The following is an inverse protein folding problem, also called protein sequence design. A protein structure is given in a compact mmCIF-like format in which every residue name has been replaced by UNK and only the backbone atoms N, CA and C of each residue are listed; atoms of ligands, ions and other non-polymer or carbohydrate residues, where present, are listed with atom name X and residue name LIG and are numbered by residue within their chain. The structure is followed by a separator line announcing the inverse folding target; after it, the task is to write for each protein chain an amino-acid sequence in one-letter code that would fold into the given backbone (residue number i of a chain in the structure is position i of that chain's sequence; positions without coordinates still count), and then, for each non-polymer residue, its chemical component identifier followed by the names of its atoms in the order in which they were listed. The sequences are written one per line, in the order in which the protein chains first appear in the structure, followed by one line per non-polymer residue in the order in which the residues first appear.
data_IF_660540664272
#
_entry.id   IF_660540664272
#
_cell.length_a   1.000
_cell.length_b   1.000
_cell.length_c   1.000
_cell.angle_alpha   90.00
_cell.angle_beta   90.00
_cell.angle_gamma   90.00
#
_symmetry.space_group_name_H-M   'P 1'
#
loop_
_entity.id
_entity.type
_entity.pdbx_description
1 polymer ?
#
# COMPACT_ATOMS: atom_id res chain seq x y z
N UNK A 1 25.90 -19.39 -25.78
CA UNK A 1 25.96 -18.17 -26.60
C UNK A 1 24.36 -17.55 -26.59
N UNK A 2 23.19 -18.63 -26.70
CA UNK A 2 21.92 -17.61 -26.01
C UNK A 2 21.65 -17.16 -24.46
N UNK A 3 22.21 -17.47 -23.77
CA UNK A 3 22.08 -16.93 -22.43
C UNK A 3 21.94 -15.45 -22.40
N UNK A 4 22.77 -15.25 -23.17
CA UNK A 4 23.45 -13.38 -23.23
C UNK A 4 22.63 -12.98 -23.47
N UNK A 5 21.87 -12.88 -24.10
CA UNK A 5 20.65 -12.32 -25.30
C UNK A 5 19.33 -11.95 -24.27
N UNK A 6 19.42 -13.04 -23.72
CA UNK A 6 17.63 -12.91 -23.05
C UNK A 6 18.01 -11.48 -22.05
N UNK A 7 19.20 -11.91 -21.32
CA UNK A 7 19.64 -10.90 -20.11
C UNK A 7 19.94 -9.24 -20.82
N UNK A 8 20.20 -9.43 -22.00
CA UNK A 8 20.44 -8.14 -22.60
C UNK A 8 18.94 -7.28 -22.70
N UNK A 9 18.15 -8.40 -23.26
CA UNK A 9 16.79 -7.90 -23.45
C UNK A 9 15.77 -7.17 -22.01
N UNK A 10 15.82 -7.67 -21.07
CA UNK A 10 15.37 -7.53 -19.79
C UNK A 10 16.25 -6.34 -19.17
N UNK A 11 17.49 -5.93 -19.25
CA UNK A 11 17.84 -4.48 -19.14
C UNK A 11 17.66 -3.57 -20.28
N UNK A 12 17.35 -3.54 -21.56
CA UNK A 12 16.72 -2.43 -21.93
C UNK A 12 15.15 -2.24 -21.97
N UNK A 13 14.54 -3.44 -21.55
CA UNK A 13 13.30 -2.94 -21.13
C UNK A 13 12.42 -2.64 -19.99
N UNK A 14 13.74 -2.35 -18.97
CA UNK A 14 13.39 -1.68 -17.62
C UNK A 14 14.27 -0.47 -18.17
N UNK A 15 14.99 0.23 -18.72
CA UNK A 15 15.33 0.86 -19.32
C UNK A 15 13.97 1.78 -19.97
N UNK A 16 13.93 1.25 -20.97
CA UNK A 16 12.78 1.70 -21.82
C UNK A 16 10.94 1.90 -21.10
N UNK A 17 10.91 1.39 -19.88
CA UNK A 17 9.65 1.30 -19.48
C UNK A 17 10.17 2.52 -18.49
N UNK A 18 11.32 2.91 -17.77
CA UNK A 18 11.54 3.96 -17.00
C UNK A 18 11.37 5.49 -17.66
N UNK A 19 10.86 5.68 -18.64
CA UNK A 19 10.48 6.91 -19.59
C UNK A 19 8.85 6.43 -19.37
N UNK A 20 8.22 5.78 -18.78
CA UNK A 20 6.56 5.41 -19.05
C UNK A 20 5.79 5.83 -17.69
N UNK A 21 6.78 6.17 -16.89
CA UNK A 21 6.46 6.32 -15.13
C UNK A 21 6.89 7.91 -14.97
N UNK A 22 5.07 8.58 -14.78
CA UNK A 22 5.33 9.78 -14.51
C UNK A 22 5.98 10.02 -12.52
N UNK A 23 6.90 10.75 -12.66
CA UNK A 23 8.13 11.24 -11.95
C UNK A 23 7.63 12.73 -11.41
N UNK A 24 7.80 13.27 -9.89
CA UNK A 24 7.77 14.26 -9.38
C UNK A 24 9.28 13.88 -8.82
N UNK A 25 10.20 15.43 -9.44
CA UNK A 25 11.58 15.38 -8.83
C UNK A 25 11.31 16.27 -7.45
N UNK A 26 11.15 15.51 -5.93
CA UNK A 26 10.81 16.63 -4.97
C UNK A 26 11.92 17.32 -4.41
N UNK A 27 11.97 18.38 -4.84
CA UNK A 27 13.51 19.52 -4.64
C UNK A 27 13.59 19.92 -3.28
N UNK A 28 12.53 20.16 -3.08
CA UNK A 28 11.75 20.62 -1.35
C UNK A 28 12.15 19.88 -0.51
N UNK A 29 13.57 20.18 0.53
CA UNK A 29 14.02 19.19 1.88
C UNK A 29 13.03 18.36 2.33
N UNK A 30 13.12 17.32 2.53
CA UNK A 30 12.21 16.80 3.23
C UNK A 30 13.24 16.24 4.64
N UNK A 31 12.74 16.64 5.85
CA UNK A 31 13.74 16.32 7.25
C UNK A 31 12.70 14.72 7.40
N UNK A 32 13.31 13.69 7.51
CA UNK A 32 12.83 12.39 7.96
C UNK A 32 12.47 12.03 9.37
N UNK A 33 12.13 10.88 9.87
CA UNK A 33 11.84 10.59 11.38
C UNK A 33 13.35 10.80 11.91
N UNK A 34 13.75 9.58 11.00
CA UNK A 34 15.24 9.75 11.63
C UNK A 34 16.25 10.37 11.16
N UNK A 35 15.73 12.05 11.42
CA UNK A 35 16.47 12.81 11.68
C UNK A 35 17.31 13.43 10.15
N UNK A 36 17.18 12.70 9.03
CA UNK A 36 18.03 12.72 7.87
C UNK A 36 17.86 13.55 7.21
N UNK A 37 17.91 14.90 6.18
CA UNK A 37 17.97 15.60 5.51
C UNK A 37 17.66 15.41 4.24
N UNK A 38 16.42 15.15 3.00
CA UNK A 38 17.16 14.16 1.78
C UNK A 38 15.96 15.21 0.40
N UNK A 39 16.22 15.56 -0.50
CA UNK A 39 16.24 16.23 -1.48
C UNK A 39 16.35 15.64 -3.02
N UNK A 40 15.71 16.08 -3.79
CA UNK A 40 16.34 15.79 -5.11
C UNK A 40 16.23 14.48 -5.82
N UNK A 41 14.75 13.60 -5.03
CA UNK A 41 14.61 12.54 -5.75
C UNK A 41 13.28 12.49 -6.27
N UNK A 42 13.08 11.02 -6.68
CA UNK A 42 12.11 10.72 -7.66
C UNK A 42 10.73 10.47 -6.57
N UNK A 43 9.63 11.08 -7.11
CA UNK A 43 8.41 10.47 -6.47
C UNK A 43 7.26 9.73 -7.86
N UNK A 44 7.15 8.68 -7.75
CA UNK A 44 6.85 8.54 -8.98
C UNK A 44 4.97 7.96 -8.48
N UNK A 45 4.36 8.51 -9.73
CA UNK A 45 3.18 8.61 -9.27
C UNK A 45 1.88 8.32 -10.63
N UNK A 46 0.50 8.15 -10.56
CA UNK A 46 -0.10 7.89 -11.55
C UNK A 46 -1.26 8.94 -11.57
N UNK A 47 -2.43 9.24 -12.43
CA UNK A 47 -3.89 9.87 -12.35
C UNK A 47 -4.58 9.63 -13.47
N UNK A 48 -5.91 9.23 -13.04
CA UNK A 48 -6.79 8.85 -13.54
C UNK A 48 -7.94 9.84 -13.65
N UNK A 49 -8.39 10.08 -14.60
CA UNK A 49 -9.68 10.92 -15.07
C UNK A 49 -9.24 12.73 -14.83
N UNK A 50 -9.98 13.49 -14.90
CA UNK A 50 -9.97 14.64 -15.35
C UNK A 50 -9.54 15.80 -13.95
N UNK A 51 -8.96 16.31 -13.42
CA UNK A 51 -9.18 17.60 -12.55
C UNK A 51 -9.92 18.76 -13.16
N UNK A 52 -11.12 18.84 -12.42
CA UNK A 52 -12.04 19.79 -12.80
C UNK A 52 -11.66 21.42 -12.59
N UNK A 53 -12.22 22.20 -13.17
CA UNK A 53 -11.87 23.97 -12.91
C UNK A 53 -11.54 24.45 -11.42
N UNK A 54 -12.41 23.94 -10.89
CA UNK A 54 -13.00 24.32 -9.46
C UNK A 54 -11.40 23.55 -8.43
N UNK A 55 -10.87 22.38 -8.90
CA UNK A 55 -10.58 21.24 -8.22
C UNK A 55 -11.26 20.74 -6.98
N UNK A 56 -12.16 20.48 -7.10
CA UNK A 56 -13.47 20.26 -5.95
C UNK A 56 -13.58 18.41 -6.21
N UNK A 57 -12.78 18.09 -7.32
CA UNK A 57 -13.15 16.52 -7.55
C UNK A 57 -12.03 15.72 -7.27
N UNK A 58 -10.83 16.17 -6.51
CA UNK A 58 -9.48 15.01 -6.53
C UNK A 58 -9.53 14.26 -5.77
N UNK A 59 -9.22 13.17 -5.78
CA UNK A 59 -9.26 11.65 -4.97
C UNK A 59 -7.97 10.87 -4.62
N UNK A 60 -7.06 11.45 -3.36
CA UNK A 60 -6.30 10.72 -3.03
C UNK A 60 -6.25 9.01 -2.99
N UNK A 61 -5.24 8.09 -3.21
CA UNK A 61 -5.50 6.71 -2.78
C UNK A 61 -4.25 6.36 -2.49
N UNK A 62 -3.97 6.17 -1.21
CA UNK A 62 -3.13 5.37 -0.20
C UNK A 62 -2.93 4.21 -1.12
N UNK A 63 -2.18 3.40 -1.51
CA UNK A 63 -1.66 1.66 -1.53
C UNK A 63 -1.24 1.38 -0.33
N UNK A 64 -1.45 -0.31 -0.48
CA UNK A 64 -1.09 -0.91 0.45
C UNK A 64 0.35 -1.43 0.19
N UNK A 65 0.93 -1.96 1.60
CA UNK A 65 2.01 -2.76 1.47
C UNK A 65 2.95 -3.66 -0.08
N UNK A 66 2.19 -3.84 -0.87
CA UNK A 66 2.84 -4.65 -2.23
C UNK A 66 2.03 -3.60 -3.76
N UNK A 67 1.28 -2.92 -2.83
CA UNK A 67 0.91 -1.94 -4.10
C UNK A 67 1.59 -0.78 -4.65
N UNK A 68 1.41 0.08 -5.86
CA UNK A 68 2.21 0.33 -6.22
C UNK A 68 1.20 1.79 -6.85
N UNK A 69 1.39 2.99 -7.72
CA UNK A 69 0.53 3.79 -8.47
C UNK A 69 -0.80 3.61 -9.43
N UNK A 70 -0.62 2.15 -9.94
CA UNK A 70 -1.09 1.77 -10.93
C UNK A 70 -2.12 1.22 -10.18
N UNK A 71 -3.22 1.80 -10.27
CA UNK A 71 -4.52 1.75 -9.24
C UNK A 71 -5.47 1.10 -10.38
N UNK A 72 -5.53 1.17 -11.32
CA UNK A 72 -6.29 1.06 -12.67
C UNK A 72 -5.62 1.22 -14.01
N UNK A 73 -6.79 0.39 -14.85
CA UNK A 73 -5.80 0.20 -16.87
C UNK A 73 -4.99 -0.71 -15.76
N UNK A 74 -4.16 -0.72 -17.30
CA UNK A 74 -2.95 -2.05 -17.37
C UNK A 74 -2.29 -1.38 -16.58
N UNK A 75 -1.16 -1.87 -15.80
CA UNK A 75 -0.03 -1.63 -15.34
C UNK A 75 1.13 -1.79 -16.49
N UNK A 76 1.77 -0.48 -16.55
CA UNK A 76 3.08 -0.58 -17.72
C UNK A 76 4.14 -1.06 -17.87
N UNK A 77 3.96 -1.93 -16.58
CA UNK A 77 5.38 -2.64 -15.99
C UNK A 77 5.09 -3.98 -15.71
N UNK A 78 3.58 -4.31 -15.32
CA UNK A 78 3.55 -5.73 -15.09
C UNK A 78 2.84 -6.47 -16.15
N UNK A 79 2.49 -5.69 -17.34
CA UNK A 79 1.23 -5.85 -17.72
C UNK A 79 -0.01 -6.78 -17.54
N UNK A 80 -0.66 -6.55 -16.67
CA UNK A 80 -1.77 -6.97 -15.67
C UNK A 80 -2.24 -5.96 -15.12
N UNK A 81 -3.61 -5.80 -15.02
CA UNK A 81 -4.27 -4.84 -14.68
C UNK A 81 -4.28 -4.44 -13.34
N UNK A 82 -4.29 -3.13 -13.18
CA UNK A 82 -4.41 -2.13 -11.99
C UNK A 82 -4.82 -2.99 -10.27
N UNK A 83 -3.92 -2.83 -9.50
CA UNK A 83 -4.36 -3.71 -8.22
C UNK A 83 -5.77 -3.51 -7.51
N UNK A 84 -6.40 -2.03 -8.19
CA UNK A 84 -7.17 -1.77 -7.33
C UNK A 84 -8.76 -1.59 -8.52
N UNK A 85 -8.73 -2.22 -9.80
CA UNK A 85 -9.59 -2.27 -10.98
C UNK A 85 -10.95 -2.67 -10.35
N UNK A 86 -10.74 -3.15 -9.26
CA UNK A 86 -12.71 -3.59 -8.38
C UNK A 86 -13.11 -2.49 -8.13
N UNK A 87 -12.48 -1.13 -7.75
CA UNK A 87 -13.24 -0.13 -7.22
C UNK A 87 -12.77 1.31 -7.98
N UNK A 88 -11.58 1.12 -8.65
CA UNK A 88 -11.17 2.31 -9.74
C UNK A 88 -11.08 2.07 -11.20
N UNK A 89 -12.11 3.09 -11.56
CA UNK A 89 -12.26 3.18 -13.19
C UNK A 89 -13.21 3.89 -13.55
N UNK A 90 -13.59 3.92 -15.02
CA UNK A 90 -15.23 4.25 -15.20
C UNK A 90 -16.72 3.58 -14.88
N UNK A 91 -17.22 4.37 -14.18
CA UNK A 91 -18.39 3.87 -13.57
C UNK A 91 -18.59 3.02 -12.42
N UNK A 92 -17.02 2.71 -11.47
CA UNK A 92 -16.78 2.26 -10.31
C UNK A 92 -17.12 2.94 -8.87
N UNK A 93 -16.70 2.47 -8.37
CA UNK A 93 -16.97 2.53 -7.24
C UNK A 93 -16.57 4.16 -6.71
N UNK A 94 -15.21 4.13 -7.51
CA UNK A 94 -14.32 5.85 -7.68
C UNK A 94 -14.53 5.86 -9.28
N UNK A 95 -15.08 6.38 -9.94
CA UNK A 95 -15.54 6.54 -10.89
C UNK A 95 -14.38 7.51 -11.60
N UNK A 96 -13.84 7.40 -12.80
CA UNK A 96 -12.86 8.13 -13.18
C UNK A 96 -13.42 8.80 -14.54
N UNK A 97 -14.57 8.76 -14.67
CA UNK A 97 -15.62 10.14 -15.48
C UNK A 97 -16.01 10.95 -14.85
N UNK A 98 -15.74 10.89 -13.09
CA UNK A 98 -16.31 11.70 -12.43
C UNK A 98 -15.12 12.64 -11.94
N UNK A 99 -14.06 11.71 -11.19
CA UNK A 99 -12.97 12.34 -10.09
C UNK A 99 -11.93 12.24 -10.80
N UNK A 100 -10.95 12.99 -10.45
CA UNK A 100 -9.60 12.96 -10.91
C UNK A 100 -8.87 12.13 -9.68
N UNK A 101 -8.81 10.52 -9.76
CA UNK A 101 -7.95 9.85 -9.39
C UNK A 101 -6.20 10.23 -8.95
N UNK A 102 -5.78 10.10 -7.76
CA UNK A 102 -3.94 10.21 -8.03
C UNK A 102 -4.07 9.43 -6.57
N UNK A 103 -2.91 8.81 -7.06
CA UNK A 103 -2.18 7.25 -6.12
C UNK A 103 -0.39 7.54 -6.47
N UNK A 104 0.38 7.76 -5.46
CA UNK A 104 1.66 7.72 -5.83
C UNK A 104 2.30 6.51 -5.15
N UNK A 105 3.52 6.20 -5.51
CA UNK A 105 4.27 5.15 -5.31
C UNK A 105 4.59 5.47 -3.76
N UNK A 106 5.26 4.95 -2.66
CA UNK A 106 5.86 5.57 -1.25
C UNK A 106 7.14 5.63 -1.85
N UNK A 107 7.78 6.63 -1.34
CA UNK A 107 9.22 6.71 -0.86
C UNK A 107 9.51 5.20 0.32
N UNK A 108 11.05 4.59 -0.19
CA UNK A 108 11.08 2.90 0.37
C UNK A 108 10.47 2.14 -0.48
N UNK A 109 9.80 2.30 -1.80
CA UNK A 109 8.94 1.53 -2.58
C UNK A 109 10.37 0.89 -3.69
N UNK A 110 9.53 0.22 -4.60
CA UNK A 110 10.61 -0.24 -5.95
C UNK A 110 9.39 0.26 -7.16
N UNK A 111 8.62 0.84 -7.04
CA UNK A 111 7.77 1.03 -8.46
C UNK A 111 7.80 2.27 -8.75
N UNK A 112 9.57 2.89 -8.84
CA UNK A 112 10.08 4.19 -9.51
C UNK A 112 10.36 5.65 -8.80
N UNK A 113 9.76 5.15 -7.18
CA UNK A 113 9.75 6.45 -6.59
C UNK A 113 11.06 5.94 -5.28
N UNK A 114 11.93 6.92 -5.28
CA UNK A 114 13.39 6.95 -3.95
C UNK A 114 12.85 5.90 -3.08
N UNK A 115 14.05 4.97 -3.21
CA UNK A 115 13.73 3.64 -2.56
C UNK A 115 15.40 2.95 -2.46
N UNK A 116 15.72 1.91 -1.76
CA UNK A 116 16.72 0.99 -1.73
C UNK A 116 17.29 0.22 -2.76
N UNK A 117 16.27 0.74 -4.21
CA UNK A 117 17.04 0.18 -5.31
C UNK A 117 17.24 0.89 -6.05
N UNK A 118 17.09 2.30 -5.88
CA UNK A 118 18.01 3.57 -6.41
C UNK A 118 19.15 3.64 -6.78
N UNK A 119 19.53 4.46 -7.16
CA UNK A 119 21.28 4.57 -7.24
C UNK A 119 21.52 5.86 -6.49
N UNK A 120 22.15 6.05 -5.71
CA UNK A 120 23.20 6.84 -4.61
C UNK A 120 23.88 7.58 -5.69
N UNK A 121 23.51 8.64 -6.15
CA UNK A 121 24.16 9.89 -7.33
C UNK A 121 25.97 10.16 -6.47
N UNK A 122 25.99 10.01 -5.11
CA UNK A 122 27.00 10.41 -4.39
C UNK A 122 28.35 9.27 -4.30
N UNK A 123 27.48 7.40 -4.36
CA UNK A 123 28.66 6.37 -4.98
C UNK A 123 28.14 5.97 -6.17
N UNK A 124 27.19 6.41 -7.04
CA UNK A 124 26.71 5.78 -8.42
C UNK A 124 26.51 3.66 -7.96
N UNK A 125 25.69 3.69 -6.98
CA UNK A 125 25.60 2.69 -6.51
C UNK A 125 24.05 2.28 -6.14
N UNK A 126 23.79 1.29 -6.41
CA UNK A 126 21.90 1.25 -5.60
C UNK A 126 22.19 1.50 -3.93
N UNK A 127 21.05 2.43 -3.61
CA UNK A 127 21.60 2.83 -1.97
C UNK A 127 21.33 1.19 -1.08
N UNK A 128 20.72 -0.18 -1.48
CA UNK A 128 20.61 -1.17 -0.30
C UNK A 128 20.23 -0.65 1.12
N UNK A 129 20.74 -1.15 1.66
CA UNK A 129 20.79 -0.70 3.02
C UNK A 129 21.63 0.29 3.91
N UNK A 130 21.91 1.27 2.91
CA UNK A 130 22.35 2.44 2.84
C UNK A 130 21.57 3.67 2.79
N UNK A 131 20.40 3.22 2.80
CA UNK A 131 18.80 4.04 2.43
C UNK A 131 17.94 4.44 3.76
N UNK A 132 18.14 5.64 3.82
CA UNK A 132 17.83 5.83 5.07
C UNK A 132 16.75 5.02 6.03
N UNK A 133 16.35 4.70 7.07
CA UNK A 133 14.87 4.36 7.75
C UNK A 133 13.95 5.34 7.55
N UNK A 134 13.09 5.22 6.90
CA UNK A 134 11.71 5.79 6.65
C UNK A 134 10.27 5.34 7.68
N UNK A 135 9.48 6.35 7.97
CA UNK A 135 8.35 5.70 8.56
C UNK A 135 6.96 6.49 7.76
N UNK A 136 6.35 5.90 7.97
CA UNK A 136 4.88 6.16 7.70
C UNK A 136 4.31 7.48 7.24
N UNK A 137 4.85 8.63 8.11
CA UNK A 137 4.77 9.88 8.24
C UNK A 137 5.78 10.29 6.77
N UNK A 138 6.93 10.05 7.26
CA UNK A 138 7.87 10.10 6.01
C UNK A 138 7.14 10.11 4.55
N UNK A 139 6.38 9.03 4.80
CA UNK A 139 5.98 8.64 2.97
C UNK A 139 4.55 9.21 2.94
N UNK A 140 3.68 10.07 3.83
CA UNK A 140 3.17 11.17 3.95
C UNK A 140 3.10 12.19 3.53
N UNK A 141 4.74 12.71 4.34
CA UNK A 141 4.79 13.95 3.82
C UNK A 141 5.63 14.30 2.06
N UNK A 142 6.06 12.86 1.74
CA UNK A 142 6.58 13.01 0.65
C UNK A 142 4.98 12.93 -0.51
N UNK A 143 4.21 12.57 0.22
CA UNK A 143 2.84 12.55 -1.25
C UNK A 143 2.29 13.97 -0.80
N UNK A 144 2.47 14.41 0.25
CA UNK A 144 1.49 15.99 0.33
C UNK A 144 2.13 16.97 -0.58
N UNK A 145 3.60 16.71 -0.74
CA UNK A 145 4.63 17.74 -1.45
C UNK A 145 3.70 17.40 -3.28
N UNK A 146 3.37 16.10 -3.30
CA UNK A 146 2.94 15.86 -4.81
C UNK A 146 1.31 16.71 -5.02
N UNK A 147 0.69 16.75 -3.75
CA UNK A 147 -0.71 18.14 -4.20
C UNK A 147 -0.34 19.04 -4.17
N UNK A 148 0.69 19.21 -3.55
CA UNK A 148 1.54 21.13 -4.14
C UNK A 148 1.79 21.18 -5.30
N UNK A 149 2.50 20.07 -5.61
CA UNK A 149 2.96 19.81 -7.70
C UNK A 149 1.49 20.09 -8.24
N UNK A 150 0.36 19.76 -7.64
CA UNK A 150 -0.62 19.20 -8.55
C UNK A 150 -1.36 20.42 -8.44
N UNK A 151 -1.15 21.30 -7.65
CA UNK A 151 -2.16 22.75 -7.11
C UNK A 151 -3.15 22.34 -6.58
N UNK A 152 -3.28 21.47 -5.71
CA UNK A 152 -4.60 20.75 -5.04
C UNK A 152 -4.21 20.88 -3.67
N UNK A 153 -5.05 22.47 -3.06
CA UNK A 153 -5.10 22.68 -2.09
C UNK A 153 -5.68 22.09 -1.13
N UNK A 154 -7.18 20.85 -1.00
CA UNK A 154 -8.06 20.47 -0.31
C UNK A 154 -8.51 19.03 -1.17
N UNK A 155 -7.93 17.83 -0.87
CA UNK A 155 -9.06 16.60 -1.59
C UNK A 155 -10.52 16.89 -1.06
N UNK A 156 -11.16 16.48 -2.23
CA UNK A 156 -12.76 16.16 -1.98
C UNK A 156 -12.65 14.69 -0.87
N UNK A 157 -11.80 13.65 -1.81
CA UNK A 157 -11.65 12.47 -0.79
C UNK A 157 -9.77 12.01 -0.76
N UNK A 158 -9.32 11.16 0.62
CA UNK A 158 -8.60 10.50 0.57
C UNK A 158 -8.92 9.16 1.22
N UNK A 159 -8.37 8.00 0.51
CA UNK A 159 -8.45 6.18 0.84
C UNK A 159 -7.62 5.60 0.82
N UNK A 160 -7.49 4.43 1.91
CA UNK A 160 -6.62 3.49 1.67
C UNK A 160 -6.63 2.53 2.26
N UNK A 161 -6.25 1.46 1.49
CA UNK A 161 -7.15 -0.55 2.73
C UNK A 161 -5.12 -0.52 3.15
N UNK A 162 -5.47 -1.32 4.79
CA UNK A 162 -3.81 -1.57 5.39
C UNK A 162 -3.48 -0.53 5.67
N UNK A 163 -2.08 -0.78 5.01
CA UNK A 163 -1.12 0.67 5.18
C UNK A 163 -1.24 1.63 4.37
N UNK A 164 -2.26 1.56 3.41
CA UNK A 164 -2.82 2.75 2.80
C UNK A 164 -3.87 3.46 4.11
N UNK A 165 -3.93 2.58 4.44
CA UNK A 165 -5.70 2.83 5.77
C UNK A 165 -4.24 3.74 6.84
N UNK A 166 -3.00 3.28 6.98
CA UNK A 166 -2.71 3.67 8.07
C UNK A 166 -2.06 5.17 7.73
N UNK A 167 -1.49 5.17 6.32
CA UNK A 167 -1.03 6.67 5.57
C UNK A 167 -1.91 7.69 5.40
N UNK A 168 -3.65 6.96 5.32
CA UNK A 168 -4.35 8.18 5.30
C UNK A 168 -4.66 8.20 6.91
N UNK A 169 -4.47 7.84 8.06
CA UNK A 169 -5.12 8.32 9.44
C UNK A 169 -3.65 9.34 9.61
N UNK A 170 -2.48 9.25 9.24
CA UNK A 170 -1.04 9.66 9.62
C UNK A 170 -0.97 10.98 8.57
N UNK A 171 -1.81 10.84 7.38
CA UNK A 171 -2.16 11.84 6.51
C UNK A 171 -2.97 13.27 7.21
N UNK A 172 -4.31 12.30 7.96
CA UNK A 172 -4.97 13.25 8.83
C UNK A 172 -5.00 14.05 9.60
N UNK A 173 -3.91 13.63 10.85
CA UNK A 173 -2.92 13.84 11.62
C UNK A 173 -2.52 14.78 11.72
N UNK A 174 -1.16 14.57 10.38
CA UNK A 174 -0.27 15.99 10.24
C UNK A 174 -0.66 16.59 9.17
N UNK A 175 -1.63 16.58 8.00
CA UNK A 175 -2.61 18.17 7.81
C UNK A 175 -3.45 18.06 7.57
N UNK A 176 -4.61 18.58 9.13
CA UNK A 176 -5.70 18.13 9.81
C UNK A 176 -6.53 19.65 8.27
N UNK A 177 -7.53 19.12 7.57
CA UNK A 177 -8.11 19.92 6.62
C UNK A 177 -7.34 19.48 4.96
N UNK A 178 -6.72 18.94 5.03
CA UNK A 178 -6.22 18.86 3.45
C UNK A 178 -7.10 17.89 2.71
N UNK A 179 -8.06 17.42 3.42
CA UNK A 179 -9.00 16.33 2.95
C UNK A 179 -10.40 16.73 3.34
N UNK A 180 -11.42 17.14 2.85
CA UNK A 180 -12.91 17.00 3.23
C UNK A 180 -13.69 15.63 3.81
N UNK A 181 -13.15 14.42 2.82
CA UNK A 181 -13.47 13.16 3.78
C UNK A 181 -12.55 12.23 3.27
N UNK A 182 -12.58 11.36 4.45
CA UNK A 182 -11.44 10.38 4.85
C UNK A 182 -12.22 8.64 4.74
N UNK A 183 -11.53 7.70 4.14
CA UNK A 183 -12.11 6.14 4.22
C UNK A 183 -11.13 5.40 4.72
N UNK A 184 -10.33 5.58 5.51
CA UNK A 184 -9.62 4.11 6.23
C UNK A 184 -10.10 2.78 6.31
N UNK A 185 -9.46 1.79 5.56
CA UNK A 185 -9.99 1.00 5.53
C UNK A 185 -9.42 -0.06 5.56
N UNK A 186 -10.06 -1.38 6.45
CA UNK A 186 -9.00 -2.78 7.00
C UNK A 186 -7.53 -2.02 8.00
N UNK A 187 -8.17 -0.96 8.40
CA UNK A 187 -6.64 -0.40 9.48
C UNK A 187 -6.47 -0.33 10.99
N UNK A 188 -5.24 0.06 11.07
CA UNK A 188 -5.41 0.73 13.04
C UNK A 188 -4.40 1.36 12.90
N UNK A 189 -4.45 2.33 14.13
CA UNK A 189 -3.68 3.51 14.43
C UNK A 189 -2.24 3.20 14.86
N UNK A 190 -1.93 1.94 15.17
CA UNK A 190 -0.53 1.19 15.34
C UNK A 190 -0.73 -0.63 15.36
N UNK A 191 0.76 -1.00 14.98
CA UNK A 191 0.86 -1.80 14.76
C UNK A 191 0.69 -2.77 16.11
N UNK A 192 0.03 -3.93 16.21
CA UNK A 192 -0.17 -5.16 16.92
C UNK A 192 0.94 -5.95 17.38
N UNK A 193 1.58 -6.92 18.27
CA UNK A 193 2.31 -7.62 18.26
C UNK A 193 2.52 -8.47 17.37
N UNK A 194 1.05 -9.31 16.67
CA UNK A 194 1.01 -9.82 16.20
C UNK A 194 1.56 -9.48 14.51
N UNK A 195 0.75 -8.14 14.09
CA UNK A 195 1.38 -8.03 12.92
C UNK A 195 3.19 -7.48 12.64
N UNK A 196 3.74 -7.19 13.77
CA UNK A 196 5.60 -6.87 14.05
C UNK A 196 5.82 -8.28 13.70
N UNK A 197 5.42 -9.50 14.48
CA UNK A 197 5.70 -10.49 14.45
C UNK A 197 5.83 -11.00 13.25
N UNK A 198 4.69 -11.44 12.17
CA UNK A 198 4.17 -11.28 10.70
C UNK A 198 5.60 -10.87 10.69
N UNK A 199 5.25 -9.57 9.93
CA UNK A 199 6.76 -8.85 9.13
C UNK A 199 8.13 -9.13 9.90
N UNK A 200 7.95 -9.36 10.81
CA UNK A 200 9.74 -10.14 11.61
C UNK A 200 10.17 -11.56 10.50
N UNK A 201 9.28 -12.01 11.40
CA UNK A 201 9.35 -13.83 10.16
C UNK A 201 9.03 -13.34 8.94
N UNK A 202 8.97 -12.36 7.93
CA UNK A 202 9.14 -12.24 6.85
C UNK A 202 10.47 -11.38 6.33
N UNK A 203 10.98 -10.62 7.10
CA UNK A 203 12.18 -9.93 7.35
C UNK A 203 13.10 -11.09 7.26
N UNK A 204 13.05 -12.14 8.62
CA UNK A 204 14.25 -12.98 8.61
C UNK A 204 14.01 -14.15 7.68
N UNK A 205 12.66 -14.41 6.67
CA UNK A 205 12.99 -15.44 5.63
C UNK A 205 13.95 -14.92 4.26
N UNK A 206 13.40 -13.41 4.29
CA UNK A 206 14.70 -12.56 3.00
C UNK A 206 15.98 -12.66 3.58
N UNK A 207 16.23 -11.94 5.30
CA UNK A 207 17.82 -11.93 5.56
C UNK A 207 18.52 -13.21 5.63
N UNK A 208 17.72 -14.50 6.12
CA UNK A 208 18.47 -15.76 5.80
C UNK A 208 18.65 -16.10 4.32
N UNK A 209 18.27 -15.71 3.53
CA UNK A 209 18.63 -16.21 1.47
C UNK A 209 20.09 -16.24 1.62
N UNK A 210 20.79 -16.26 1.51
CA UNK A 210 22.23 -16.70 1.21
C UNK A 210 22.31 -15.56 -0.26
N UNK A 211 21.61 -15.13 -0.57
CA UNK A 211 21.64 -14.61 -1.75
C UNK A 211 21.40 -13.13 -1.57
N UNK A 212 20.48 -13.17 -0.55
CA UNK A 212 20.56 -11.49 0.06
C UNK A 212 21.89 -10.67 0.57
N UNK A 213 22.83 -11.13 0.67
CA UNK A 213 24.10 -11.10 1.36
C UNK A 213 24.45 -8.87 1.52
N UNK A 214 23.61 -9.72 3.00
CA UNK A 214 23.63 -8.15 3.65
C UNK A 214 23.11 -6.84 2.90
N UNK A 215 21.81 -7.22 2.27
CA UNK A 215 21.35 -6.09 1.45
C UNK A 215 21.68 -5.85 -0.09
N UNK A 216 23.10 -6.52 -0.33
CA UNK A 216 23.96 -6.30 -1.44
C UNK A 216 23.80 -6.42 -2.71
N UNK A 217 22.79 -7.68 -3.07
CA UNK A 217 22.51 -8.46 -3.79
C UNK A 217 22.26 -7.44 -5.29
N UNK A 218 21.89 -6.25 -5.10
CA UNK A 218 21.58 -5.51 -6.23
C UNK A 218 22.87 -4.80 -6.83
N UNK A 219 24.05 -5.33 -6.36
CA UNK A 219 25.40 -5.18 -7.02
C UNK A 219 25.55 -6.57 -8.02
N UNK A 220 24.86 -7.38 -8.13
CA UNK A 220 25.24 -8.63 -8.80
C UNK A 220 24.19 -8.78 -9.50
N UNK A 221 23.45 -7.96 -9.72
CA UNK A 221 21.60 -7.63 -10.31
C UNK A 221 21.19 -9.42 -10.09
N UNK A 222 20.82 -10.32 -8.73
CA UNK A 222 20.73 -11.29 -8.61
C UNK A 222 19.38 -10.82 -7.54
N UNK A 223 18.63 -11.68 -7.30
CA UNK A 223 17.53 -11.25 -6.18
C UNK A 223 17.27 -12.79 -5.08
N UNK A 224 17.43 -12.71 -3.68
CA UNK A 224 16.87 -13.49 -2.51
C UNK A 224 15.77 -13.96 -3.01
N UNK A 225 15.60 -14.67 -3.97
CA UNK A 225 13.94 -15.73 -4.44
C UNK A 225 13.38 -16.12 -3.33
N UNK A 226 14.14 -16.83 -3.10
CA UNK A 226 13.65 -17.72 -1.79
C UNK A 226 12.74 -17.12 -0.71
N UNK A 227 14.09 -16.95 -0.05
CA UNK A 227 13.47 -15.93 1.46
C UNK A 227 12.29 -14.64 1.12
N UNK A 228 12.43 -13.89 -0.27
CA UNK A 228 11.19 -12.70 -0.91
C UNK A 228 10.00 -13.77 -1.32
N UNK A 229 10.19 -14.99 -1.81
CA UNK A 229 8.60 -16.27 -1.77
C UNK A 229 7.99 -15.99 -0.91
N UNK A 230 9.19 -16.68 0.61
CA UNK A 230 8.44 -17.08 1.76
C UNK A 230 7.88 -16.15 2.30
N UNK A 231 8.34 -14.40 2.33
CA UNK A 231 7.83 -13.37 3.06
C UNK A 231 7.04 -13.00 2.34
N UNK A 232 6.50 -13.15 0.74
CA UNK A 232 5.26 -13.34 -0.13
C UNK A 232 4.13 -14.12 0.77
N UNK A 233 4.58 -15.75 0.78
CA UNK A 233 3.65 -17.01 1.40
C UNK A 233 3.04 -16.13 2.59
N UNK A 234 3.93 -15.78 3.92
CA UNK A 234 3.48 -14.98 5.10
C UNK A 234 2.48 -14.10 4.71
N UNK A 235 2.78 -12.93 4.43
CA UNK A 235 1.33 -12.29 3.70
C UNK A 235 0.34 -13.19 3.26
N UNK A 236 0.04 -14.39 1.97
CA UNK A 236 -1.30 -14.92 1.84
C UNK A 236 -1.61 -15.23 2.90
N UNK A 237 -1.42 -16.29 3.42
CA UNK A 237 -2.01 -16.61 5.28
C UNK A 237 -2.75 -15.41 5.82
N UNK A 238 -1.62 -14.77 6.23
CA UNK A 238 -1.94 -13.10 6.37
C UNK A 238 -3.65 -13.12 6.18
N UNK A 239 -3.30 -12.28 4.61
CA UNK A 239 -4.65 -11.92 4.45
C UNK A 239 -5.48 -12.23 3.88
N UNK A 240 -5.85 -13.97 3.66
CA UNK A 240 -6.87 -15.16 3.80
C UNK A 240 -7.59 -15.16 4.97
N UNK A 241 -8.60 -15.09 5.74
CA UNK A 241 -9.71 -15.79 6.39
C UNK A 241 -9.34 -17.31 6.14
N UNK A 242 -9.53 -18.19 7.75
CA UNK A 242 -9.53 -19.25 7.73
C UNK A 242 -10.44 -20.08 7.09
N UNK A 243 -11.81 -19.41 6.73
CA UNK A 243 -12.82 -19.80 6.17
C UNK A 243 -12.88 -20.23 4.66
N UNK A 244 -12.08 -18.77 4.23
CA UNK A 244 -11.97 -18.71 2.55
C UNK A 244 -10.57 -19.32 2.06
N UNK A 245 -9.92 -19.75 3.13
CA UNK A 245 -8.54 -20.80 2.89
C UNK A 245 -9.31 -21.97 2.53
N UNK A 246 -10.18 -22.40 4.01
CA UNK A 246 -10.40 -23.66 4.03
C UNK A 246 -12.01 -24.12 2.61
N UNK A 247 -12.86 -22.93 2.58
CA UNK A 247 -13.46 -23.07 0.86
C UNK A 247 -12.57 -23.52 -0.14
N UNK A 248 -11.41 -22.58 -0.22
CA UNK A 248 -10.92 -22.39 -1.78
C UNK A 248 -10.11 -23.59 -1.98
N UNK A 249 -9.49 -23.95 -0.68
CA UNK A 249 -8.37 -25.40 -0.53
C UNK A 249 -9.25 -26.35 -0.13
N UNK A 250 -9.23 -26.39 0.99
CA UNK A 250 -9.87 -27.63 1.97
C UNK A 250 -8.47 -28.31 2.27
N UNK A 251 -8.69 -29.81 1.64
CA UNK A 251 -7.63 -31.21 1.61
C UNK A 251 -7.73 -31.38 0.66
N UNK A 252 -7.73 -30.54 -0.45
CA UNK A 252 -7.79 -30.85 -2.51
C UNK A 252 -6.41 -31.40 -2.36
N UNK A 253 -5.98 -32.62 -2.78
CA UNK A 253 -5.30 -32.86 -3.53
C UNK A 253 -4.50 -31.82 -5.04
N UNK A 254 -3.26 -32.11 -5.72
CA UNK A 254 -3.10 -31.11 -7.31
C UNK A 254 -3.10 -32.81 -7.79
N UNK A 255 -3.40 -32.77 -8.76
CA UNK A 255 -3.69 -33.86 -9.93
C UNK A 255 -2.89 -35.13 -9.50
N UNK A 256 -4.00 -35.39 -8.45
CA UNK A 256 -2.92 -36.78 -7.77
C UNK A 256 -3.85 -37.61 -7.24
N UNK A 257 -3.76 -38.81 -7.42
CA UNK A 257 -4.92 -39.81 -6.53
C UNK A 257 -4.97 -40.15 -5.19
N UNK A 258 -3.28 -39.98 -4.13
CA UNK A 258 -2.69 -40.13 -3.13
C UNK A 258 -1.94 -38.90 -2.78
N UNK A 259 -1.50 -39.27 -1.38
CA UNK A 259 -0.15 -38.79 -1.36
C UNK A 259 1.25 -39.32 -1.97
N UNK A 260 2.21 -38.50 -1.91
CA UNK A 260 3.34 -39.05 -2.86
C UNK A 260 4.45 -39.19 -1.43
N UNK A 261 4.22 -38.82 -0.69
CA UNK A 261 5.00 -39.08 0.65
C UNK A 261 6.55 -38.29 0.74
N UNK A 262 6.37 -37.17 0.00
CA UNK A 262 7.88 -36.59 -0.60
C UNK A 262 7.49 -35.11 0.00
N UNK A 263 8.59 -34.31 -0.63
CA UNK A 263 8.27 -32.94 -0.13
C UNK A 263 8.15 -31.89 -1.00
N UNK A 264 7.22 -32.56 -2.14
CA UNK A 264 7.15 -31.64 -3.09
C UNK A 264 5.32 -31.45 -2.99
N UNK A 265 4.78 -30.47 -3.66
CA UNK A 265 3.57 -30.01 -3.15
C UNK A 265 2.37 -31.26 -3.28
N UNK A 266 1.46 -31.68 -1.95
CA UNK A 266 0.88 -32.64 -2.12
C UNK A 266 -0.58 -31.94 -2.70
N UNK A 267 -0.71 -30.96 -1.79
CA UNK A 267 -1.87 -29.90 -1.88
C UNK A 267 -2.17 -28.60 -2.28
N UNK A 268 -3.28 -28.64 -2.89
CA UNK A 268 -3.57 -27.31 -3.46
C UNK A 268 -3.08 -26.18 -3.23
N UNK A 269 -3.21 -26.07 -2.03
CA UNK A 269 -2.39 -24.76 -0.76
C UNK A 269 -1.08 -24.50 -1.12
N UNK A 270 -0.25 -25.49 -0.94
CA UNK A 270 1.04 -25.74 -1.12
C UNK A 270 1.38 -24.92 -2.17
N UNK A 271 1.13 -25.84 -3.44
CA UNK A 271 1.17 -25.01 -5.19
C UNK A 271 0.71 -23.83 -4.98
N UNK A 272 0.04 -23.32 -4.61
CA UNK A 272 -0.94 -22.21 -4.38
C UNK A 272 0.51 -21.05 -3.78
N UNK A 273 0.90 -21.41 -2.54
CA UNK A 273 1.74 -20.33 -1.62
C UNK A 273 3.18 -20.56 -2.75
N UNK A 274 3.59 -20.92 -2.95
CA UNK A 274 4.49 -21.67 -3.53
C UNK A 274 4.41 -20.90 -5.04
N UNK A 275 3.30 -20.63 -5.94
CA UNK A 275 3.11 -20.06 -7.26
C UNK A 275 3.11 -18.33 -6.56
N UNK A 276 2.12 -18.02 -5.55
CA UNK A 276 2.03 -16.51 -5.11
C UNK A 276 3.32 -15.97 -4.26
N UNK A 277 4.38 -17.05 -4.43
CA UNK A 277 5.76 -16.44 -3.71
C UNK A 277 6.69 -16.37 -4.94
N UNK A 278 6.74 -17.01 -5.70
CA UNK A 278 7.52 -17.05 -7.09
C UNK A 278 6.92 -15.82 -8.15
N UNK A 279 5.81 -15.66 -8.15
CA UNK A 279 4.98 -14.58 -9.06
C UNK A 279 5.85 -13.33 -8.43
N UNK A 280 5.45 -13.09 -7.08
CA UNK A 280 6.13 -11.92 -6.38
C UNK A 280 7.60 -11.41 -6.78
N UNK A 281 8.54 -12.17 -6.61
CA UNK A 281 9.64 -12.09 -6.78
C UNK A 281 9.96 -11.45 -7.76
N UNK A 282 8.76 -11.62 -9.06
CA UNK A 282 9.31 -11.00 -10.41
C UNK A 282 9.36 -9.24 -10.35
N UNK A 283 8.53 -9.17 -9.48
CA UNK A 283 8.07 -7.50 -9.40
C UNK A 283 8.00 -6.69 -8.11
N UNK A 284 8.90 -7.27 -7.23
CA UNK A 284 9.22 -6.64 -5.70
C UNK A 284 10.72 -6.40 -5.43
N UNK A 285 11.25 -5.56 -5.12
CA UNK A 285 12.17 -5.36 -4.25
C UNK A 285 12.76 -6.10 -2.79
N UNK A 286 13.64 -6.87 -2.59
CA UNK A 286 13.76 -7.53 -1.54
C UNK A 286 14.22 -6.58 0.09
N UNK A 287 14.97 -5.58 -0.52
CA UNK A 287 15.43 -4.43 0.48
C UNK A 287 14.19 -2.97 0.88
N UNK A 288 13.31 -3.18 -0.19
CA UNK A 288 11.78 -2.38 0.17
C UNK A 288 10.95 -2.99 0.64
N UNK A 289 10.88 -4.15 0.97
CA UNK A 289 9.90 -5.33 1.85
C UNK A 289 10.14 -5.03 3.60
N UNK A 290 11.86 -4.80 3.74
CA UNK A 290 12.52 -4.66 4.70
C UNK A 290 11.98 -3.23 5.51
N UNK A 291 12.46 -2.40 4.74
CA UNK A 291 12.07 -0.62 4.95
C UNK A 291 10.85 -1.07 5.21
N UNK A 292 9.62 -0.80 4.20
CA UNK A 292 8.43 -0.81 4.48
C UNK A 292 7.89 -1.22 5.68
N UNK A 293 8.06 -3.02 5.75
CA UNK A 293 7.64 -3.48 7.14
C UNK A 293 8.09 -2.60 8.54
N UNK A 294 9.02 -2.18 8.00
CA UNK A 294 9.92 -1.87 9.46
C UNK A 294 9.09 -0.15 9.43
N UNK A 295 8.45 0.32 8.26
CA UNK A 295 7.95 1.72 8.34
C UNK A 295 6.67 1.34 9.52
N UNK A 296 6.29 0.29 8.91
CA UNK A 296 4.55 -0.19 9.33
C UNK A 296 4.91 -0.84 10.87
N UNK A 297 5.72 -1.38 11.50
CA UNK A 297 6.16 -1.53 12.80
C UNK A 297 6.52 -0.34 13.54
N UNK A 298 7.07 0.51 13.46
CA UNK A 298 6.93 2.04 13.53
C UNK A 298 5.83 3.05 13.94
N UNK A 299 4.79 2.28 13.11
CA UNK A 299 3.68 2.87 13.13
C UNK A 299 2.87 3.20 14.36
N UNK A 300 3.07 4.11 15.10
CA UNK A 300 2.22 4.65 16.17
C UNK A 300 1.59 5.88 16.79
N UNK A 301 0.82 6.21 16.09
CA UNK A 301 -0.11 7.34 16.27
C UNK A 301 -0.43 7.48 17.17
N UNK A 302 -0.22 6.81 18.22
CA UNK A 302 -0.85 7.67 19.73
C UNK A 302 0.52 8.35 20.41
N UNK A 303 1.72 7.74 20.19
CA UNK A 303 3.09 8.23 20.65
C UNK A 303 3.29 9.51 19.58
N UNK A 304 3.41 9.91 18.69
CA UNK A 304 3.44 11.31 17.76
C UNK A 304 3.01 12.09 18.96
N UNK A 305 1.64 11.95 19.49
CA UNK A 305 0.86 13.34 19.95
C UNK A 305 1.36 13.06 21.54
N UNK A 306 0.91 14.29 22.40
CA UNK A 306 1.16 13.99 24.25
C UNK A 306 -0.10 13.93 24.89
N UNK A 307 -1.19 14.20 24.26
CA UNK A 307 -2.42 13.21 24.39
C UNK A 307 -3.03 12.19 24.06
N UNK A 308 -2.32 11.41 23.59
CA UNK A 308 -2.56 10.09 22.27
C UNK A 308 -3.60 10.28 21.50
N UNK A 309 -4.34 9.39 20.72
CA UNK A 309 -5.20 9.57 19.60
C UNK A 309 -5.94 10.50 19.84
N UNK A 310 -6.48 11.24 20.57
CA UNK A 310 -7.62 12.27 20.96
C UNK A 310 -6.75 13.51 20.10
N UNK A 311 -5.49 13.57 20.82
CA UNK A 311 -4.76 14.83 20.15
C UNK A 311 -4.20 14.70 18.76
N UNK A 312 -4.38 13.27 18.22
CA UNK A 312 -3.91 13.02 16.74
C UNK A 312 -5.02 13.76 15.81
N UNK A 313 -6.05 13.49 16.51
CA UNK A 313 -7.77 13.90 15.67
C UNK A 313 -8.27 15.07 16.09
N UNK A 314 -7.87 15.82 16.97
CA UNK A 314 -8.02 17.12 18.09
C UNK A 314 -8.57 18.08 16.28
N UNK A 315 -9.33 18.70 16.71
CA UNK A 315 -9.37 19.94 15.36
C UNK A 315 -10.24 19.41 13.95
N UNK A 316 -10.31 18.23 13.56
CA UNK A 316 -10.67 17.34 12.39
C UNK A 316 -12.06 18.00 12.28
N UNK A 317 -11.87 18.61 10.93
CA UNK A 317 -13.21 19.06 9.94
C UNK A 317 -13.18 18.01 9.33
N UNK A 318 -12.49 17.17 8.95
CA UNK A 318 -12.74 15.52 7.51
C UNK A 318 -14.01 14.82 8.33
N UNK A 319 -14.71 14.38 7.37
CA UNK A 319 -15.78 13.19 7.30
C UNK A 319 -15.56 11.78 7.59
N UNK A 320 -15.16 11.29 8.08
CA UNK A 320 -14.58 9.74 8.24
C UNK A 320 -15.76 8.81 8.02
N UNK A 321 -15.26 7.69 7.27
CA UNK A 321 -15.84 5.98 7.24
C UNK A 321 -14.94 5.44 7.50
N UNK A 322 -14.96 4.46 8.29
CA UNK A 322 -14.11 3.61 9.09
C UNK A 322 -14.62 2.48 8.41
N UNK A 323 -14.10 1.52 7.53
CA UNK A 323 -14.51 0.05 6.87
C UNK A 323 -13.92 -0.90 7.47
N UNK A 324 -14.36 -1.82 8.56
CA UNK A 324 -13.83 -3.19 8.46
C UNK A 324 -14.57 -4.48 8.19
N UNK A 325 -13.92 -5.79 7.85
CA UNK A 325 -14.23 -6.72 7.47
C UNK A 325 -14.34 -7.63 8.55
N UNK A 326 -15.66 -8.34 8.68
CA UNK A 326 -15.97 -9.20 9.69
C UNK A 326 -14.89 -10.84 10.09
N UNK A 327 -14.37 -11.19 8.88
CA UNK A 327 -13.20 -12.14 8.87
C UNK A 327 -11.89 -11.56 8.94
N UNK A 328 -11.66 -10.57 8.89
CA UNK A 328 -10.42 -9.39 9.04
C UNK A 328 -9.90 -9.78 10.82
N UNK A 329 -8.81 -10.95 10.22
CA UNK A 329 -7.68 -11.18 11.94
C UNK A 329 -6.28 -10.32 11.94
N UNK A 330 -6.03 -9.82 10.55
CA UNK A 330 -4.86 -9.49 10.54
C UNK A 330 -5.51 -7.51 11.08
N UNK A 331 -6.58 -7.12 10.89
CA UNK A 331 -6.97 -6.17 11.44
C UNK A 331 -8.18 -5.60 11.84
N UNK A 332 -8.56 -6.57 12.68
CA UNK A 332 -9.90 -6.73 13.26
C UNK A 332 -10.95 -5.36 13.66
N UNK A 333 -11.76 -5.79 13.17
CA UNK A 333 -12.96 -5.27 13.60
C UNK A 333 -12.87 -4.18 14.97
N UNK A 334 -12.32 -4.51 16.08
CA UNK A 334 -12.07 -4.26 17.63
C UNK A 334 -10.82 -3.19 17.58
N UNK A 335 -9.81 -2.89 16.40
CA UNK A 335 -8.71 -2.14 16.50
C UNK A 335 -9.64 -0.81 15.61
N UNK A 336 -10.61 -1.31 14.57
CA UNK A 336 -11.25 -0.35 13.42
C UNK A 336 -12.41 0.55 14.62
N UNK A 337 -12.99 -0.21 15.57
CA UNK A 337 -13.86 0.46 16.36
C UNK A 337 -12.88 1.21 17.59
N UNK A 338 -11.74 1.19 18.35
CA UNK A 338 -10.89 1.67 18.59
C UNK A 338 -10.49 2.93 18.05
N UNK A 339 -10.22 2.92 16.42
CA UNK A 339 -10.43 4.55 16.32
C UNK A 339 -11.13 4.82 15.85
N UNK A 340 -12.40 4.76 15.52
CA UNK A 340 -13.95 5.49 15.58
C UNK A 340 -13.84 5.91 17.13
N UNK A 341 -13.46 5.23 18.09
CA UNK A 341 -13.79 5.58 19.65
C UNK A 341 -12.82 6.94 19.71
N UNK A 342 -11.54 7.06 19.02
CA UNK A 342 -10.71 8.25 19.65
C UNK A 342 -11.28 9.34 18.34
N UNK A 343 -11.66 9.20 17.31
CA UNK A 343 -12.35 9.80 16.28
C UNK A 343 -13.61 10.91 17.17
N UNK A 344 -14.42 10.16 17.77
CA UNK A 344 -15.76 10.62 18.31
C UNK A 344 -15.20 11.18 19.34
N UNK A 345 -14.26 10.88 20.23
CA UNK A 345 -13.58 11.09 21.51
C UNK A 345 -12.87 12.67 21.28
N UNK A 346 -12.47 12.91 20.06
CA UNK A 346 -11.70 13.64 19.90
C UNK A 346 -12.72 15.20 19.03
N UNK A 347 -14.11 14.44 18.62
CA UNK A 347 -15.15 15.38 18.29
C UNK A 347 -15.38 15.56 16.80
N UNK A 348 -14.75 14.73 16.09
CA UNK A 348 -14.95 14.54 14.84
C UNK A 348 -16.06 13.78 14.20
N UNK A 349 -16.24 14.31 12.80
CA UNK A 349 -17.58 13.47 12.13
C UNK A 349 -17.12 12.39 11.50
N UNK A 350 -17.79 10.98 11.94
CA UNK A 350 -17.19 9.86 12.01
C UNK A 350 -18.39 8.55 11.63
N UNK A 351 -18.36 8.04 10.82
CA UNK A 351 -19.19 6.39 10.51
C UNK A 351 -18.43 5.48 10.52
N UNK A 352 -18.98 4.10 10.54
CA UNK A 352 -18.12 3.12 10.66
C UNK A 352 -19.24 2.03 10.43
N UNK A 353 -18.39 1.21 8.98
CA UNK A 353 -19.47 0.30 8.50
C UNK A 353 -18.39 -1.19 8.37
N UNK A 354 -19.19 -2.16 9.39
CA UNK A 354 -18.80 -3.21 9.42
C UNK A 354 -18.84 -4.38 8.31
N UNK A 355 -18.14 -4.34 7.23
CA UNK A 355 -18.93 -5.39 6.05
C UNK A 355 -18.58 -6.94 6.24
N UNK A 356 -20.03 -7.71 6.12
CA UNK A 356 -19.70 -9.02 6.49
C UNK A 356 -18.99 -9.83 5.11
N UNK A 357 -18.46 -10.37 5.61
CA UNK A 357 -17.26 -11.35 4.13
C UNK A 357 -16.77 -12.51 5.02
N UNK A 358 -16.08 -13.70 4.50
CA UNK A 358 -15.21 -14.39 4.80
C UNK A 358 -13.54 -14.40 3.67
N UNK A 359 -14.03 -13.05 3.21
CA UNK A 359 -12.07 -12.67 2.39
C UNK A 359 -11.14 -12.12 3.12
N UNK A 360 -11.93 -12.53 4.46
CA UNK A 360 -10.19 -12.22 5.08
C UNK A 360 -9.75 -10.38 4.56
N UNK A 361 -8.85 -10.14 4.54
CA UNK A 361 -8.30 -8.89 5.04
C UNK A 361 -8.02 -8.52 3.68
N UNK A 362 -7.82 -9.19 2.16
CA UNK A 362 -8.28 -8.85 1.32
C UNK A 362 -9.55 -8.16 0.52
N UNK A 363 -10.33 -8.33 1.45
CA UNK A 363 -11.92 -8.40 0.90
C UNK A 363 -11.93 -6.68 0.06
N UNK A 364 -11.17 -5.95 0.55
CA UNK A 364 -11.27 -4.50 -0.50
C UNK A 364 -10.59 -4.69 -1.75
N UNK A 365 -9.84 -5.45 -1.75
CA UNK A 365 -9.28 -6.20 -2.99
C UNK A 365 -10.04 -6.64 -4.08
N UNK A 366 -10.64 -7.42 -3.38
CA UNK A 366 -11.83 -8.73 -4.63
C UNK A 366 -13.06 -8.15 -4.80
N UNK A 367 -14.19 -8.13 -5.02
CA UNK A 367 -15.04 -7.50 -5.44
C UNK A 367 -16.08 -7.69 -4.51
N UNK A 368 -16.28 -7.19 -3.60
CA UNK A 368 -17.24 -7.43 -2.33
C UNK A 368 -18.30 -6.21 -2.76
N UNK A 369 -19.42 -6.50 -3.14
CA UNK A 369 -20.68 -5.93 -3.54
C UNK A 369 -21.09 -4.48 -2.62
N UNK A 370 -21.13 -4.89 -0.90
CA UNK A 370 -21.56 -4.35 0.03
C UNK A 370 -20.32 -2.88 0.20
N UNK A 371 -19.23 -3.79 0.10
CA UNK A 371 -18.15 -2.63 0.14
C UNK A 371 -17.94 -1.80 -0.63
N UNK A 372 -18.43 -2.01 -2.12
CA UNK A 372 -17.74 -1.00 -3.34
C UNK A 372 -19.38 -0.35 -3.23
N UNK A 373 -20.43 -0.89 -2.81
CA UNK A 373 -21.24 0.32 -2.49
C UNK A 373 -21.43 1.24 -1.35
N UNK A 374 -20.66 1.05 -0.19
CA UNK A 374 -20.89 1.61 0.82
C UNK A 374 -19.33 2.55 0.56
N UNK A 375 -18.87 2.65 -0.08
CA UNK A 375 -17.70 3.47 -0.46
C UNK A 375 -17.77 4.23 -1.64
N UNK A 376 -19.04 4.09 -2.81
CA UNK A 376 -19.38 5.08 -3.26
C UNK A 376 -20.23 5.64 -3.03
N UNK A 377 -21.34 5.00 -2.06
CA UNK A 377 -22.33 5.85 -1.77
C UNK A 377 -22.05 7.20 -0.60
N UNK A 378 -20.75 6.53 -0.02
CA UNK A 378 -20.06 7.86 0.69
C UNK A 378 -19.34 9.26 0.41
N UNK A 379 -18.75 8.38 -0.95
CA UNK A 379 -17.57 9.22 -2.24
C UNK A 379 -19.09 10.34 -2.69
N UNK A 380 -19.84 9.55 -3.21
CA UNK A 380 -20.85 10.23 -4.05
C UNK A 380 -21.60 11.68 -3.02
N UNK A 381 -22.08 11.41 -1.70
CA UNK A 381 -22.63 11.65 -0.74
C UNK A 381 -21.85 12.97 -0.25
N UNK A 382 -20.31 12.79 -0.28
CA UNK A 382 -19.26 13.65 0.50
C UNK A 382 -19.17 14.76 -0.37
N UNK A 383 -19.01 14.31 -1.91
CA UNK A 383 -19.14 15.25 -3.22
C UNK A 383 -19.93 16.37 -3.07
N UNK A 384 -21.08 15.91 -3.21
CA UNK A 384 -22.00 17.13 -3.02
C UNK A 384 -22.39 18.40 -1.91
N UNK A 385 -21.99 17.66 -0.53
CA UNK A 385 -21.47 18.45 0.48
C UNK A 385 -20.28 19.45 0.70
N UNK A 386 -19.81 18.60 0.13
CA UNK A 386 -18.33 19.41 -0.46
C UNK A 386 -18.51 20.60 -1.39
N UNK A 387 -19.17 20.27 -2.01
CA UNK A 387 -19.56 21.82 -3.40
C UNK A 387 -20.60 22.25 -2.71
N UNK A 388 -21.44 21.85 -1.46
CA UNK A 388 -22.06 22.80 -1.51
C UNK A 388 -21.57 24.09 -0.41
N UNK A 389 -20.26 23.52 0.08
CA UNK A 389 -19.56 24.18 1.34
C UNK A 389 -18.62 25.74 0.30
N UNK A 390 -18.34 25.30 -0.37
CA UNK A 390 -17.70 25.79 -1.60
C UNK A 390 -18.52 27.53 -2.52
N UNK A 391 -19.66 26.95 -2.23
CA UNK A 391 -20.70 28.42 -3.07
C UNK A 391 -21.04 29.61 -1.63
#
# INVERSE_FOLDING_TARGET
MQLNRVFAQYSWAFFYMSEKIKKLNVSKPLVLDCKKTVKDFPLAYETYGSLNKNKDNAILIFHALTGDQFVSGTNPITKKDGWWVTAVGPGKAIDTNKYFVICANVIGGCMGSWGPKEIDKNTNQAYGLNFPVITIKDMVKSQETLLDHLGIDKLLCATGGSMGGMQLLQFCASFPNKTFSAVPIACSTNHSAQNIALNELARQAIMADPVWDNGKYLKKNIQPKNGLAVARMVGHISYLSKKGMQEKFGRKLQEKADYEFSFDADFQVESYLRHQGFAFVERFDANSILYITRAMDYFDLSRQFKGGLVDAFKNQKTKFLIISFSSDWLYTTKENKDTVIALNSAGADVSFAEIKTDKGHDSFLVNEPEFLKTLKGFIDSTHIKFKNEKK
#
